data_IF_055721812762
#
_entry.id   IF_055721812762
#
_cell.length_a   1.000
_cell.length_b   1.000
_cell.length_c   1.000
_cell.angle_alpha   90.00
_cell.angle_beta   90.00
_cell.angle_gamma   90.00
#
_symmetry.space_group_name_H-M   'P 1'
#
loop_
_entity.id
_entity.type
_entity.pdbx_description
1 polymer ?
#
# COMPACT_ATOMS: atom_id res chain seq x y z
N UNK A 1 16.23 -3.48 -0.51
CA UNK A 1 15.32 -2.64 -0.52
C UNK A 1 15.80 -2.13 -2.30
N UNK A 2 17.09 -1.20 -1.37
CA UNK A 2 17.57 0.42 -2.65
C UNK A 2 18.66 -0.97 -3.18
N UNK A 3 18.90 -0.92 -4.83
CA UNK A 3 19.37 -1.49 -5.66
C UNK A 3 21.03 -0.66 -5.43
N UNK A 4 22.13 -1.50 -5.66
CA UNK A 4 23.13 -0.69 -6.21
C UNK A 4 23.49 -1.00 -7.63
N UNK A 5 23.20 0.43 -8.22
CA UNK A 5 23.64 0.80 -9.67
C UNK A 5 24.26 1.86 -9.23
N UNK A 6 24.78 2.08 -10.78
CA UNK A 6 24.96 3.19 -11.66
C UNK A 6 24.82 4.33 -11.14
N UNK A 7 25.68 5.63 -11.20
CA UNK A 7 25.42 7.00 -10.41
C UNK A 7 23.89 7.43 -10.91
N UNK A 8 22.78 7.44 -9.80
CA UNK A 8 21.81 8.33 -9.86
C UNK A 8 21.60 10.05 -10.03
N UNK A 9 20.73 10.60 -10.38
CA UNK A 9 20.59 12.13 -9.25
C UNK A 9 20.88 11.93 -8.17
N UNK A 10 21.42 13.32 -7.71
CA UNK A 10 21.77 13.35 -6.47
C UNK A 10 20.85 12.51 -5.49
N UNK A 11 19.39 12.90 -5.76
CA UNK A 11 18.78 12.72 -5.27
C UNK A 11 17.58 11.04 -5.45
N UNK A 12 17.48 10.37 -5.97
CA UNK A 12 17.12 9.63 -6.24
C UNK A 12 17.73 7.80 -6.01
N UNK A 13 16.93 7.09 -5.79
CA UNK A 13 16.98 5.60 -5.49
C UNK A 13 16.19 4.62 -6.18
N UNK A 14 17.37 3.66 -6.90
CA UNK A 14 16.60 2.40 -7.39
C UNK A 14 16.16 1.32 -6.61
N UNK A 15 14.98 1.14 -6.45
CA UNK A 15 14.30 0.13 -5.95
C UNK A 15 14.04 -1.18 -6.04
N UNK A 16 13.63 -2.59 -5.64
CA UNK A 16 12.56 -3.50 -6.30
C UNK A 16 11.50 -2.54 -6.71
N UNK A 17 11.01 -1.84 -6.76
CA UNK A 17 9.61 -1.24 -6.99
C UNK A 17 9.73 -0.10 -7.74
N UNK A 18 11.10 0.07 -8.52
CA UNK A 18 11.03 1.38 -8.73
C UNK A 18 11.82 2.62 -9.06
N UNK A 19 12.18 3.40 -8.81
CA UNK A 19 12.79 4.33 -9.06
C UNK A 19 11.59 5.62 -8.04
N UNK A 20 12.71 5.82 -6.76
CA UNK A 20 12.14 6.90 -5.88
C UNK A 20 13.10 7.88 -5.51
N UNK A 21 12.41 9.29 -4.97
CA UNK A 21 13.24 9.75 -4.00
C UNK A 21 13.89 9.51 -3.15
N UNK A 22 14.74 10.08 -2.67
CA UNK A 22 15.64 9.89 -1.35
C UNK A 22 14.66 10.15 -0.19
N UNK A 23 13.81 11.07 0.09
CA UNK A 23 12.88 11.59 0.84
C UNK A 23 12.14 10.05 1.25
N UNK A 24 11.80 9.11 0.29
CA UNK A 24 10.78 7.94 0.08
C UNK A 24 11.62 6.76 1.10
N UNK A 25 13.09 7.01 0.97
CA UNK A 25 13.85 5.83 1.90
C UNK A 25 13.23 5.35 2.96
N UNK A 26 12.82 6.17 4.30
CA UNK A 26 12.04 5.90 5.40
C UNK A 26 10.53 4.82 5.13
N UNK A 27 10.39 5.32 4.47
CA UNK A 27 8.76 4.69 4.31
C UNK A 27 9.01 3.25 3.41
N UNK A 28 9.64 3.43 2.21
CA UNK A 28 9.95 2.37 1.18
C UNK A 28 10.60 1.01 2.32
N UNK A 29 11.61 1.60 3.14
CA UNK A 29 11.91 0.26 4.02
C UNK A 29 10.82 -0.02 4.83
N UNK A 30 10.25 0.65 5.46
CA UNK A 30 8.85 0.32 6.35
C UNK A 30 7.54 -0.68 5.15
N UNK A 31 7.30 0.25 4.01
CA UNK A 31 6.90 -0.52 3.07
C UNK A 31 6.94 -2.20 2.73
N UNK A 32 8.43 -2.45 2.45
CA UNK A 32 9.33 -3.94 2.36
C UNK A 32 8.88 -4.63 3.68
N UNK A 33 8.97 -4.27 4.51
CA UNK A 33 8.78 -5.24 6.06
C UNK A 33 7.54 -5.68 5.96
N UNK A 34 6.87 -4.63 5.76
CA UNK A 34 4.75 -5.04 6.02
C UNK A 34 4.38 -4.93 4.82
N UNK A 35 4.59 -4.78 3.32
CA UNK A 35 3.90 -5.14 2.48
C UNK A 35 4.42 -5.20 1.18
N UNK A 36 5.42 -5.90 1.47
CA UNK A 36 6.12 -6.35 -0.08
C UNK A 36 5.20 -7.60 -0.90
N UNK A 37 4.98 -8.60 -0.14
CA UNK A 37 3.85 -9.69 -0.76
C UNK A 37 2.87 -8.80 -1.49
N UNK A 38 2.00 -8.00 -0.82
CA UNK A 38 0.78 -7.28 -1.03
C UNK A 38 0.60 -6.35 -2.35
N UNK A 39 2.11 -5.55 -2.52
CA UNK A 39 2.76 -4.98 -3.49
C UNK A 39 3.06 -5.98 -4.59
N UNK A 40 3.54 -6.84 -4.08
CA UNK A 40 3.72 -7.63 -5.78
C UNK A 40 2.71 -8.55 -6.19
N UNK A 41 1.62 -9.07 -5.00
CA UNK A 41 0.88 -9.53 -5.38
C UNK A 41 -0.10 -8.77 -6.48
N UNK A 42 -0.52 -7.75 -6.13
CA UNK A 42 -1.37 -6.33 -7.07
C UNK A 42 -0.39 -6.26 -8.07
N UNK A 43 0.34 -5.95 -8.51
CA UNK A 43 1.25 -5.58 -9.60
C UNK A 43 1.54 -7.32 -10.63
N UNK A 44 1.27 -7.89 -10.02
CA UNK A 44 1.10 -9.63 -11.32
C UNK A 44 -0.25 -9.94 -11.04
N UNK A 45 -1.12 -9.51 -10.56
CA UNK A 45 -2.74 -9.78 -10.70
C UNK A 45 -3.15 -8.41 -11.79
N UNK A 46 -2.75 -7.42 -11.50
CA UNK A 46 -2.61 -6.42 -12.76
C UNK A 46 -1.86 -6.76 -13.96
N UNK A 47 -0.83 -7.42 -13.80
CA UNK A 47 -0.22 -8.03 -15.22
C UNK A 47 -1.36 -9.06 -15.95
N UNK A 48 -2.12 -9.92 -15.25
CA UNK A 48 -2.62 -10.72 -15.50
C UNK A 48 -3.90 -11.00 -15.94
N UNK A 49 -4.31 -10.21 -15.71
CA UNK A 49 -5.43 -9.18 -15.79
C UNK A 49 -5.42 -8.50 -17.20
N UNK A 50 -4.70 -7.90 -17.41
CA UNK A 50 -4.49 -6.81 -18.50
C UNK A 50 -4.87 -5.38 -18.14
N UNK A 51 -4.83 -5.19 -16.64
CA UNK A 51 -5.60 -3.80 -16.43
C UNK A 51 -4.83 -3.09 -17.42
N UNK A 52 -5.95 -1.79 -17.47
CA UNK A 52 -5.58 -0.97 -18.36
C UNK A 52 -5.71 0.58 -17.82
N UNK A 53 -6.25 0.17 -16.20
CA UNK A 53 -6.46 1.59 -15.32
C UNK A 53 -6.49 1.27 -14.41
N UNK A 54 -5.54 1.98 -13.41
CA UNK A 54 -5.21 1.51 -11.73
C UNK A 54 -5.66 2.17 -11.25
N UNK A 55 -6.39 2.33 -10.23
CA UNK A 55 -6.71 3.88 -8.74
C UNK A 55 -5.71 3.16 -7.84
N UNK A 56 -5.02 4.26 -7.55
CA UNK A 56 -4.33 3.93 -6.28
C UNK A 56 -5.05 4.49 -5.33
N UNK A 57 -5.64 4.59 -4.29
CA UNK A 57 -6.56 5.52 -3.39
C UNK A 57 -5.94 5.18 -1.68
N UNK A 58 -5.40 6.40 -1.53
CA UNK A 58 -4.56 6.69 -0.44
C UNK A 58 -3.01 5.91 -0.81
N UNK A 59 -2.70 6.49 -1.87
CA UNK A 59 -1.10 6.48 -2.28
C UNK A 59 -0.12 6.67 -1.74
N UNK A 60 -0.24 7.13 -0.42
CA UNK A 60 0.74 7.68 0.33
C UNK A 60 1.96 8.05 -0.77
N UNK A 61 2.98 7.52 -0.69
CA UNK A 61 4.77 7.89 -1.67
C UNK A 61 4.32 6.93 -2.94
N UNK A 62 3.04 6.60 -3.10
CA UNK A 62 2.89 5.85 -4.43
C UNK A 62 3.46 4.86 -4.99
N UNK A 63 4.05 3.90 -3.93
CA UNK A 63 4.42 2.52 -3.98
C UNK A 63 3.51 2.03 -5.14
N UNK A 64 2.14 1.65 -4.34
CA UNK A 64 1.67 0.49 -5.53
C UNK A 64 1.67 1.35 -7.19
N UNK A 65 1.28 2.92 -7.41
CA UNK A 65 1.66 3.35 -8.39
C UNK A 65 2.92 3.53 -9.62
N UNK A 66 4.21 3.65 -8.44
CA UNK A 66 4.94 3.52 -9.21
C UNK A 66 5.50 1.84 -9.65
N UNK A 67 4.84 1.62 -8.88
CA UNK A 67 5.45 -0.37 -9.33
C UNK A 67 4.82 -0.87 -10.29
N UNK A 68 3.23 -0.47 -10.86
CA UNK A 68 2.60 -0.70 -11.70
C UNK A 68 2.91 -0.19 -13.03
N UNK A 69 3.18 1.15 -13.12
CA UNK A 69 3.52 2.51 -14.14
C UNK A 69 4.64 1.90 -15.14
N UNK A 70 5.05 1.15 -15.35
CA UNK A 70 5.89 0.26 -16.30
C UNK A 70 5.50 -1.19 -17.08
N UNK A 71 4.02 -1.54 -16.42
CA UNK A 71 2.99 -2.29 -16.96
C UNK A 71 2.73 -2.41 -18.22
N UNK A 72 2.99 -2.97 -19.58
CA UNK A 72 2.48 -2.39 -20.58
C UNK A 72 1.35 -2.18 -21.04
N UNK A 73 0.04 -3.38 -20.43
CA UNK A 73 -1.42 -3.20 -20.37
C UNK A 73 -1.76 -2.05 -19.52
N UNK A 74 -0.98 -1.01 -18.66
CA UNK A 74 -1.47 -0.19 -18.10
C UNK A 74 -1.57 0.91 -18.85
N UNK A 75 -2.52 2.18 -18.98
CA UNK A 75 -2.39 3.32 -19.96
C UNK A 75 -2.92 4.51 -18.79
N UNK A 76 -3.05 4.29 -17.62
CA UNK A 76 -3.34 5.51 -16.32
C UNK A 76 -3.35 4.97 -15.25
N UNK A 77 -2.58 5.76 -14.59
CA UNK A 77 -2.73 5.52 -12.96
C UNK A 77 -3.13 6.44 -12.40
N UNK A 78 -4.47 6.30 -11.61
CA UNK A 78 -4.93 7.50 -11.04
C UNK A 78 -4.90 7.34 -9.57
N UNK A 79 -3.56 8.29 -8.97
CA UNK A 79 -3.42 8.47 -7.15
C UNK A 79 -3.88 9.63 -6.85
N UNK A 80 -4.51 9.00 -5.61
CA UNK A 80 -5.13 10.43 -4.55
C UNK A 80 -4.69 9.93 -3.37
N UNK A 81 -3.69 10.93 -2.62
CA UNK A 81 -3.40 11.35 -1.68
C UNK A 81 -3.61 12.80 -0.75
N UNK A 82 -4.72 12.72 -0.24
CA UNK A 82 -4.68 14.26 0.96
C UNK A 82 -4.00 14.85 1.25
N UNK A 83 -3.00 14.07 1.98
CA UNK A 83 -2.14 14.26 3.12
C UNK A 83 -0.76 15.22 2.25
N UNK A 84 -0.80 16.65 2.08
CA UNK A 84 0.07 17.65 1.72
C UNK A 84 1.61 17.18 1.29
N UNK A 85 1.78 16.36 2.54
CA UNK A 85 3.22 15.94 2.80
C UNK A 85 3.86 14.50 1.71
N UNK A 86 2.77 13.61 2.11
CA UNK A 86 2.68 12.58 1.41
C UNK A 86 2.70 12.77 -0.07
N UNK A 87 1.90 13.88 -0.44
CA UNK A 87 1.83 14.05 -2.07
C UNK A 87 2.80 14.71 -2.61
N UNK A 88 3.96 15.55 -1.96
CA UNK A 88 4.13 16.46 -2.71
C UNK A 88 5.99 15.02 -2.81
N UNK A 89 6.06 14.32 -2.08
CA UNK A 89 6.82 12.92 -2.44
C UNK A 89 6.48 11.93 -3.30
N UNK A 90 4.39 11.73 -3.58
CA UNK A 90 4.21 11.22 -4.00
C UNK A 90 4.62 11.89 -6.10
N UNK A 91 4.63 12.95 -5.85
CA UNK A 91 5.08 13.69 -6.93
C UNK A 91 5.97 13.64 -7.76
N UNK A 92 7.17 13.70 -6.86
CA UNK A 92 8.58 13.83 -7.05
C UNK A 92 8.79 12.17 -7.25
N UNK A 93 8.20 11.28 -6.94
CA UNK A 93 8.24 9.68 -7.06
C UNK A 93 7.88 9.60 -8.18
N UNK A 94 6.62 10.14 -8.87
CA UNK A 94 6.02 10.54 -10.51
C UNK A 94 6.95 10.65 -11.82
N UNK A 95 7.92 12.10 -11.12
CA UNK A 95 8.60 12.97 -11.83
C UNK A 95 9.57 11.83 -12.26
N UNK A 96 10.46 10.80 -11.50
CA UNK A 96 11.39 10.23 -11.68
C UNK A 96 10.98 9.11 -12.69
N UNK A 97 9.80 8.62 -13.21
CA UNK A 97 9.33 6.83 -13.74
C UNK A 97 9.59 7.49 -14.99
N UNK A 98 9.86 6.62 -16.24
CA UNK A 98 9.98 6.78 -17.93
C UNK A 98 9.14 7.78 -18.17
N UNK A 99 7.64 7.27 -18.16
CA UNK A 99 6.44 7.98 -18.40
C UNK A 99 6.25 9.02 -17.41
N UNK A 100 6.36 10.08 -16.72
CA UNK A 100 5.52 10.68 -15.54
C UNK A 100 3.96 11.10 -16.11
N UNK A 101 3.59 11.27 -17.64
CA UNK A 101 2.14 11.59 -17.30
C UNK A 101 0.97 10.18 -17.23
N UNK A 102 1.93 8.81 -17.37
CA UNK A 102 0.93 7.69 -16.57
C UNK A 102 0.54 8.08 -15.52
N UNK A 103 1.21 8.34 -14.33
CA UNK A 103 0.46 8.68 -13.43
C UNK A 103 -0.01 10.14 -13.02
N UNK A 104 -1.56 10.09 -13.04
CA UNK A 104 -2.60 11.04 -12.83
C UNK A 104 -2.43 11.13 -11.51
N UNK A 105 -2.12 12.63 -10.69
CA UNK A 105 -1.59 12.72 -9.48
C UNK A 105 -3.07 13.86 -9.10
N UNK A 106 -3.67 13.22 -7.88
CA UNK A 106 -4.56 13.89 -7.65
C UNK A 106 -4.60 14.47 -5.79
N UNK A 107 -4.22 15.54 -5.22
CA UNK A 107 -4.58 15.62 -4.07
C UNK A 107 -5.54 16.29 -2.99
N UNK A 108 -6.35 14.88 -3.26
CA UNK A 108 -7.72 14.81 -2.77
C UNK A 108 -8.09 13.24 -2.21
N UNK A 109 -8.62 13.25 -1.45
CA UNK A 109 -9.65 11.89 -0.46
C UNK A 109 -10.65 11.74 -1.18
N UNK A 110 -10.86 10.03 -1.53
CA UNK A 110 -11.89 9.82 -2.48
C UNK A 110 -13.13 9.55 -1.21
N UNK A 111 -14.45 9.85 -1.52
CA UNK A 111 -15.61 9.46 -1.02
C UNK A 111 -17.01 9.39 -1.94
N UNK A 112 -18.15 9.73 -0.92
CA UNK A 112 -19.11 9.29 -1.49
C UNK A 112 -19.62 10.90 -2.08
N UNK A 113 -19.13 11.93 -1.47
CA UNK A 113 -19.43 13.22 -2.15
C UNK A 113 -17.69 14.23 -2.34
N UNK A 114 -18.57 15.44 -3.01
CA UNK A 114 -17.34 16.37 -3.14
C UNK A 114 -17.65 17.38 -2.88
N UNK A 115 -16.62 17.97 -1.42
CA UNK A 115 -16.99 18.70 -0.63
C UNK A 115 -15.25 18.49 0.17
N UNK A 116 -15.34 19.47 0.65
CA UNK A 116 -14.36 19.90 2.10
C UNK A 116 -14.19 18.89 3.00
N UNK A 117 -13.36 18.19 4.05
CA UNK A 117 -13.75 17.38 5.09
C UNK A 117 -12.27 17.78 5.88
N UNK A 118 -12.22 17.57 7.26
CA UNK A 118 -11.56 17.43 8.00
C UNK A 118 -10.72 16.33 8.05
N UNK A 119 -8.80 16.25 7.72
CA UNK A 119 -8.13 15.69 7.91
C UNK A 119 -7.16 15.78 8.75
N UNK A 120 -7.41 14.55 9.64
CA UNK A 120 -6.37 14.14 11.07
C UNK A 120 -5.08 14.10 10.68
N UNK A 121 -3.77 15.05 10.62
CA UNK A 121 -2.82 14.59 10.59
C UNK A 121 -1.39 14.10 11.95
N UNK A 122 -0.85 13.19 11.91
CA UNK A 122 -0.34 12.51 13.35
C UNK A 122 1.04 12.61 12.42
N UNK A 123 1.63 12.90 11.72
CA UNK A 123 2.72 13.47 10.66
C UNK A 123 2.49 13.94 9.72
N UNK A 124 3.74 14.34 9.05
CA UNK A 124 3.79 14.57 7.71
C UNK A 124 4.04 13.64 6.32
N UNK A 125 4.20 12.58 6.87
CA UNK A 125 3.90 10.98 6.28
C UNK A 125 4.02 9.90 6.99
N UNK A 126 2.99 9.89 8.51
CA UNK A 126 2.49 9.28 8.86
C UNK A 126 1.60 8.02 8.30
N UNK A 127 1.42 6.76 8.09
CA UNK A 127 0.65 6.03 7.44
C UNK A 127 -1.00 6.12 7.73
N UNK A 128 -0.88 6.28 9.11
CA UNK A 128 -2.78 6.87 10.23
C UNK A 128 -2.91 8.16 10.22
N UNK A 129 -2.86 8.92 9.21
CA UNK A 129 -3.42 9.89 8.67
C UNK A 129 -4.34 9.46 8.12
N UNK A 130 -5.32 10.17 8.31
CA UNK A 130 -7.08 9.84 8.05
C UNK A 130 -8.00 10.55 8.05
N UNK A 131 -9.48 10.68 7.46
CA UNK A 131 -10.21 11.62 7.53
C UNK A 131 -10.54 11.63 9.33
N UNK A 132 -10.93 13.16 9.66
CA UNK A 132 -11.23 13.26 11.27
C UNK A 132 -12.44 12.19 11.62
N UNK A 133 -13.48 12.24 10.71
CA UNK A 133 -14.92 11.75 11.26
C UNK A 133 -14.56 9.88 11.41
N UNK A 134 -13.57 9.17 10.75
CA UNK A 134 -12.89 8.56 10.73
C UNK A 134 -12.21 7.43 12.21
N UNK A 135 -12.17 8.53 12.76
CA UNK A 135 -10.95 8.74 13.62
C UNK A 135 -11.52 8.04 15.11
N UNK A 136 -11.33 6.93 15.75
CA UNK A 136 -11.86 6.17 17.27
C UNK A 136 -11.14 7.78 18.27
N UNK A 137 -12.64 8.00 19.09
CA UNK A 137 -12.89 9.27 19.84
C UNK A 137 -11.73 9.58 20.61
N UNK A 138 -10.69 8.40 21.19
CA UNK A 138 -9.63 8.11 21.96
C UNK A 138 -8.40 8.55 21.33
N UNK A 139 -8.29 9.01 19.99
CA UNK A 139 -7.20 9.69 19.27
C UNK A 139 -6.99 10.96 19.14
N UNK A 140 -5.94 11.47 19.66
CA UNK A 140 -6.01 12.98 19.45
C UNK A 140 -4.75 13.34 18.29
N UNK A 141 -5.35 13.75 16.86
CA UNK A 141 -4.22 13.95 16.12
C UNK A 141 -3.66 15.15 16.61
N UNK A 142 -2.48 15.20 16.14
CA UNK A 142 -1.27 16.13 15.89
C UNK A 142 -1.93 17.90 15.69
N UNK A 143 -2.47 17.50 14.53
CA UNK A 143 -3.22 19.20 13.65
C UNK A 143 -4.33 18.46 12.94
N UNK A 144 -5.21 18.96 12.46
CA UNK A 144 -6.16 18.94 11.53
C UNK A 144 -6.16 19.81 10.50
N UNK A 145 -6.23 19.56 9.13
CA UNK A 145 -6.42 20.41 8.01
C UNK A 145 -7.39 19.94 6.85
N UNK A 146 -8.27 20.99 6.00
CA UNK A 146 -9.14 20.78 5.56
C UNK A 146 -8.33 20.19 3.94
N UNK A 147 -8.73 19.49 3.42
CA UNK A 147 -8.56 18.76 2.57
C UNK A 147 -9.88 18.30 1.69
N UNK A 148 -9.50 18.42 -0.23
CA UNK A 148 -11.24 18.21 -0.91
C UNK A 148 -11.37 17.23 -0.94
N UNK A 149 -12.51 16.21 -1.04
CA UNK A 149 -13.09 15.42 -1.08
C UNK A 149 -13.48 14.81 -2.82
N UNK A 150 -13.48 13.63 -3.52
CA UNK A 150 -13.97 13.81 -4.73
C UNK A 150 -14.82 12.01 -5.38
N UNK A 151 -15.67 11.48 -5.85
CA UNK A 151 -15.77 10.89 -6.02
C UNK A 151 -15.66 10.33 -7.30
N UNK A 152 -15.10 8.85 -7.40
CA UNK A 152 -14.41 8.60 -8.60
C UNK A 152 -15.36 8.63 -9.92
N UNK A 153 -16.86 8.18 -9.56
CA UNK A 153 -18.26 8.18 -10.50
C UNK A 153 -18.26 9.75 -11.33
N UNK A 154 -17.80 10.49 -10.69
CA UNK A 154 -17.88 11.87 -11.46
C UNK A 154 -16.79 12.33 -12.53
N UNK A 155 -15.63 11.36 -12.24
CA UNK A 155 -14.53 11.82 -13.60
C UNK A 155 -14.03 10.40 -14.58
N UNK A 156 -14.49 9.75 -14.35
CA UNK A 156 -13.81 8.23 -15.27
C UNK A 156 -15.19 7.75 -16.50
N UNK A 157 -15.09 6.68 -17.47
CA UNK A 157 -15.61 6.32 -18.08
C UNK A 157 -16.63 5.05 -17.42
N UNK A 158 -17.57 4.90 -17.40
CA UNK A 158 -18.07 4.34 -17.01
C UNK A 158 -18.47 2.45 -17.18
N UNK A 159 -17.55 2.16 -18.40
CA UNK A 159 -17.93 0.58 -19.17
C UNK A 159 -16.72 0.45 -19.83
N UNK A 160 -16.70 -1.12 -20.29
CA UNK A 160 -15.57 -1.64 -20.81
C UNK A 160 -14.40 -1.43 -20.69
N UNK A 161 -13.84 -0.94 -19.73
CA UNK A 161 -12.40 -1.36 -18.99
C UNK A 161 -12.43 -2.27 -18.27
N UNK A 162 -11.06 -2.54 -18.31
CA UNK A 162 -10.59 -3.59 -17.10
C UNK A 162 -9.48 -2.44 -16.19
N UNK A 163 -9.26 -2.74 -14.90
CA UNK A 163 -9.09 -1.87 -13.94
C UNK A 163 -8.48 -3.25 -12.83
N UNK A 164 -7.83 -2.03 -11.79
CA UNK A 164 -7.09 -2.63 -10.97
C UNK A 164 -7.30 -1.34 -9.68
N UNK A 165 -7.55 -1.62 -8.61
CA UNK A 165 -8.11 -0.88 -7.38
C UNK A 165 -7.40 -1.16 -6.32
N UNK A 166 -6.23 -0.45 -5.60
CA UNK A 166 -6.39 -0.04 -4.51
C UNK A 166 -6.89 0.82 -3.46
N UNK A 167 -7.37 0.42 -2.39
CA UNK A 167 -8.25 1.24 -1.16
C UNK A 167 -7.18 0.92 0.28
N UNK A 168 -6.65 2.24 0.48
CA UNK A 168 -6.53 2.10 2.03
C UNK A 168 -6.28 3.64 2.38
N UNK A 169 -7.65 3.87 3.09
CA UNK A 169 -8.15 4.86 3.26
C UNK A 169 -8.02 5.33 4.96
N UNK A 170 -7.95 4.33 6.00
CA UNK A 170 -7.72 3.98 7.57
C UNK A 170 -8.97 4.39 7.83
N UNK A 171 -10.14 3.40 7.75
CA UNK A 171 -11.35 3.96 8.15
C UNK A 171 -12.34 4.53 7.22
N UNK A 172 -12.61 4.83 5.96
CA UNK A 172 -13.20 5.82 4.86
C UNK A 172 -13.51 5.10 3.84
N UNK A 173 -13.38 3.46 3.50
CA UNK A 173 -13.15 2.62 2.79
C UNK A 173 -14.79 2.54 2.20
N UNK A 174 -15.86 2.51 3.35
CA UNK A 174 -17.39 2.31 2.68
C UNK A 174 -17.66 3.32 1.89
N UNK A 175 -17.08 4.72 2.39
CA UNK A 175 -17.76 5.93 1.55
C UNK A 175 -16.97 6.03 0.45
N UNK A 176 -15.39 5.66 0.73
CA UNK A 176 -14.93 5.74 -0.77
C UNK A 176 -15.63 4.79 -1.61
N UNK A 177 -15.74 3.64 -1.58
CA UNK A 177 -16.42 2.96 -2.80
C UNK A 177 -18.11 3.33 -3.21
N UNK A 178 -18.61 3.54 -1.81
CA UNK A 178 -19.96 4.23 -2.56
C UNK A 178 -19.81 5.82 -3.23
N UNK A 179 -18.44 6.29 -3.69
CA UNK A 179 -18.34 7.13 -4.26
C UNK A 179 -18.11 6.40 -5.47
N UNK A 180 -17.59 5.40 -5.84
CA UNK A 180 -17.20 4.40 -6.80
C UNK A 180 -18.10 3.48 -7.23
N UNK A 181 -19.68 3.52 -7.13
CA UNK A 181 -20.41 2.24 -6.73
C UNK A 181 -20.98 2.44 -8.86
N UNK A 182 -20.65 3.51 -9.30
CA UNK A 182 -21.50 3.30 -11.06
C UNK A 182 -19.78 3.00 -12.15
N UNK A 183 -18.81 3.24 -11.46
CA UNK A 183 -17.82 3.24 -12.18
C UNK A 183 -17.39 1.18 -12.00
N UNK A 184 -17.09 1.12 -10.70
CA UNK A 184 -17.12 -0.66 -10.17
C UNK A 184 -18.26 -1.49 -10.96
N UNK A 185 -19.44 -1.50 -10.92
CA UNK A 185 -20.31 -2.15 -11.19
C UNK A 185 -20.37 -1.56 -13.16
N UNK A 186 -20.01 -1.06 -13.58
CA UNK A 186 -19.57 -0.95 -15.37
C UNK A 186 -18.26 -1.64 -15.78
N UNK A 187 -17.54 -1.74 -14.63
CA UNK A 187 -16.32 -2.13 -15.62
C UNK A 187 -15.72 -3.84 -14.53
N UNK A 188 -14.76 -4.45 -15.11
CA UNK A 188 -14.37 -5.64 -14.59
C UNK A 188 -13.18 -5.52 -14.32
N UNK A 189 -12.80 -5.77 -13.11
CA UNK A 189 -11.46 -5.96 -12.52
C UNK A 189 -11.39 -6.48 -11.41
N UNK A 190 -10.43 -6.23 -10.48
CA UNK A 190 -10.34 -6.46 -8.69
C UNK A 190 -9.94 -5.32 -8.22
N UNK A 191 -10.66 -5.66 -6.45
CA UNK A 191 -10.48 -4.47 -5.73
C UNK A 191 -9.08 -5.08 -4.11
N UNK A 192 -8.34 -4.63 -3.86
CA UNK A 192 -7.47 -4.62 -2.96
C UNK A 192 -7.82 -3.60 -2.21
N UNK A 193 -8.97 -4.26 -0.60
CA UNK A 193 -9.30 -2.80 0.43
C UNK A 193 -8.50 -3.71 1.40
N UNK A 194 -7.92 -2.56 2.03
CA UNK A 194 -7.38 -2.83 3.40
C UNK A 194 -8.44 -2.02 4.31
N UNK A 195 -8.65 -3.05 5.04
CA UNK A 195 -9.76 -3.07 5.88
C UNK A 195 -9.59 -3.34 7.66
N UNK A 196 -9.87 -2.41 8.53
CA UNK A 196 -9.87 -3.01 10.11
C UNK A 196 -10.80 -3.86 10.42
N UNK A 197 -10.44 -4.78 11.50
CA UNK A 197 -11.66 -5.85 12.29
C UNK A 197 -12.90 -4.82 12.36
N UNK A 198 -14.62 -5.16 12.36
CA UNK A 198 -15.16 -4.36 12.37
C UNK A 198 -16.13 -3.99 11.38
N UNK A 199 -14.92 -3.10 10.74
CA UNK A 199 -15.80 -2.40 8.92
C UNK A 199 -16.01 -3.75 8.25
N UNK A 200 -15.38 -4.88 7.94
CA UNK A 200 -14.65 -5.30 6.57
C UNK A 200 -16.27 -6.25 6.14
N UNK A 201 -17.57 -6.61 6.97
CA UNK A 201 -18.51 -6.93 6.28
C UNK A 201 -19.57 -5.81 5.95
N UNK A 202 -19.20 -4.61 6.10
CA UNK A 202 -19.94 -3.29 5.66
C UNK A 202 -19.71 -2.91 3.90
N UNK A 203 -18.33 -3.30 3.76
CA UNK A 203 -17.56 -3.20 2.78
C UNK A 203 -17.74 -4.55 1.49
N UNK A 204 -17.86 -5.71 2.63
CA UNK A 204 -18.27 -6.69 1.55
C UNK A 204 -19.58 -6.92 1.17
N UNK A 205 -20.58 -6.44 1.99
CA UNK A 205 -22.03 -6.24 1.14
C UNK A 205 -22.07 -4.69 0.31
N UNK A 206 -21.12 -4.31 0.94
CA UNK A 206 -21.42 -2.64 -0.58
C UNK A 206 -20.37 -3.42 -2.09
N UNK A 207 -19.30 -3.96 -1.93
CA UNK A 207 -19.09 -4.68 -2.87
C UNK A 207 -19.52 -5.71 -3.71
N UNK A 208 -20.64 -6.48 -2.97
CA UNK A 208 -21.74 -7.40 -3.26
C UNK A 208 -22.51 -7.13 -4.24
N UNK A 209 -22.92 -5.94 -3.46
CA UNK A 209 -23.94 -5.22 -4.54
C UNK A 209 -23.54 -4.63 -5.95
N UNK A 210 -22.17 -4.57 -6.00
CA UNK A 210 -21.57 -4.21 -7.21
C UNK A 210 -21.22 -5.23 -7.85
N UNK A 211 -21.32 -6.66 -7.61
CA UNK A 211 -21.36 -7.98 -8.38
C UNK A 211 -20.09 -8.37 -7.69
N UNK A 212 -18.94 -7.90 -7.26
CA UNK A 212 -17.47 -8.84 -6.78
C UNK A 212 -17.91 -9.38 -5.28
N UNK A 213 -17.25 -10.66 -5.08
CA UNK A 213 -16.66 -11.53 -4.87
C UNK A 213 -15.57 -11.25 -3.94
N UNK A 214 -15.79 -11.76 -2.71
CA UNK A 214 -14.51 -12.02 -2.18
C UNK A 214 -13.41 -13.26 -2.33
N UNK A 215 -12.17 -12.86 -3.04
CA UNK A 215 -11.45 -14.62 -3.56
C UNK A 215 -10.34 -14.63 -2.59
N UNK A 216 -9.70 -13.52 -1.50
CA UNK A 216 -8.42 -13.76 -1.06
C UNK A 216 -8.41 -12.86 0.39
N UNK A 217 -7.91 -12.90 1.30
CA UNK A 217 -7.55 -12.00 2.26
C UNK A 217 -6.49 -12.49 3.00
N UNK A 218 -5.36 -11.63 2.88
CA UNK A 218 -4.03 -11.39 3.87
C UNK A 218 -3.78 -10.01 4.77
N UNK A 219 -4.08 -10.61 5.85
CA UNK A 219 -3.81 -9.71 7.45
C UNK A 219 -5.28 -8.94 6.92
N UNK A 220 -5.23 -7.76 6.81
CA UNK A 220 -6.09 -6.68 6.72
C UNK A 220 -6.14 -6.50 4.83
N UNK A 221 -6.17 -6.87 4.24
CA UNK A 221 -5.98 -6.49 2.77
C UNK A 221 -6.89 -7.86 2.34
N UNK A 222 -8.06 -7.43 1.86
CA UNK A 222 -9.45 -8.25 1.02
C UNK A 222 -9.19 -8.01 -0.01
N UNK A 223 -9.11 -8.88 -1.04
CA UNK A 223 -9.09 -9.12 -2.39
C UNK A 223 -10.77 -9.81 -2.72
N UNK A 224 -10.59 -8.68 -3.82
CA UNK A 224 -12.29 -8.57 -4.29
C UNK A 224 -12.44 -8.86 -5.69
N UNK A 225 -12.93 -9.63 -7.19
CA UNK A 225 -13.29 -9.55 -8.08
C UNK A 225 -14.82 -10.21 -8.38
N UNK A 226 -15.31 -9.04 -9.50
CA UNK A 226 -16.51 -9.30 -10.44
C UNK A 226 -16.07 -9.61 -11.69
N UNK A 227 -14.96 -10.33 -11.99
CA UNK A 227 -14.32 -11.47 -13.49
C UNK A 227 -14.79 -12.46 -13.08
N UNK A 228 -15.88 -13.47 -14.18
CA UNK A 228 -17.05 -14.26 -14.30
C UNK A 228 -16.04 -15.44 -14.77
N UNK A 229 -14.52 -15.10 -15.33
CA UNK A 229 -14.11 -16.29 -15.68
C UNK A 229 -13.32 -17.15 -14.07
N UNK A 230 -13.27 -18.20 -14.35
CA UNK A 230 -13.29 -18.70 -13.17
C UNK A 230 -11.53 -19.49 -13.10
N UNK A 231 -11.63 -20.12 -15.05
CA UNK A 231 -10.14 -20.07 -14.65
C UNK A 231 -8.96 -18.88 -14.55
N UNK A 232 -9.33 -17.69 -14.87
CA UNK A 232 -8.69 -16.39 -14.35
C UNK A 232 -8.72 -16.79 -13.16
N UNK A 233 -9.90 -16.72 -12.46
CA UNK A 233 -10.15 -16.50 -11.00
C UNK A 233 -9.12 -17.84 -10.45
N UNK A 234 -8.63 -18.38 -10.47
CA UNK A 234 -7.86 -19.72 -10.32
C UNK A 234 -6.70 -19.26 -10.28
N UNK A 235 -6.30 -18.89 -11.37
CA UNK A 235 -4.98 -18.30 -11.72
C UNK A 235 -4.52 -16.86 -10.27
N UNK A 236 -5.96 -15.92 -10.49
CA UNK A 236 -5.41 -15.03 -9.19
C UNK A 236 -5.17 -15.42 -8.37
N UNK A 237 -6.21 -16.79 -7.68
CA UNK A 237 -5.98 -17.05 -6.33
C UNK A 237 -4.79 -18.14 -6.08
N UNK A 238 -3.66 -18.34 -7.37
CA UNK A 238 -2.92 -18.99 -7.07
C UNK A 238 -1.71 -17.74 -6.62
N UNK A 239 -1.58 -16.97 -7.51
CA UNK A 239 -0.67 -15.84 -7.25
C UNK A 239 -0.74 -15.22 -5.56
N UNK A 240 -1.64 -15.19 -5.51
CA UNK A 240 -2.45 -14.54 -3.47
C UNK A 240 -1.68 -15.69 -2.96
N UNK A 241 -2.15 -16.95 -3.27
CA UNK A 241 -1.33 -17.97 -2.37
C UNK A 241 0.25 -17.97 -2.45
N UNK A 242 1.09 -18.01 -3.61
CA UNK A 242 2.50 -18.08 -3.82
C UNK A 242 3.44 -17.03 -3.36
N UNK A 243 2.30 -15.32 -3.51
CA UNK A 243 3.05 -14.58 -2.97
C UNK A 243 2.50 -14.61 -0.86
N UNK A 244 2.03 -14.77 -0.75
CA UNK A 244 1.60 -15.18 0.67
C UNK A 244 2.47 -16.01 1.08
N UNK A 245 3.01 -17.17 0.65
CA UNK A 245 3.62 -18.30 0.99
C UNK A 245 5.10 -17.84 1.02
N UNK A 246 5.68 -17.03 -0.24
CA UNK A 246 7.01 -16.28 -0.31
C UNK A 246 7.10 -15.33 0.82
N UNK A 247 6.27 -14.58 1.37
CA UNK A 247 6.20 -13.57 2.53
C UNK A 247 6.58 -14.21 4.13
N UNK A 248 6.03 -15.44 4.01
CA UNK A 248 5.66 -16.23 5.26
C UNK A 248 7.30 -17.35 5.41
N UNK A 249 7.70 -17.95 3.92
CA UNK A 249 9.07 -18.11 3.74
C UNK A 249 10.21 -17.05 4.22
N UNK A 250 10.09 -15.79 3.94
CA UNK A 250 10.69 -14.60 4.05
C UNK A 250 11.36 -14.82 5.77
N UNK A 251 9.80 -14.61 6.05
CA UNK A 251 9.54 -14.16 7.74
C UNK A 251 10.41 -15.42 8.46
N UNK A 252 10.19 -16.72 8.38
CA UNK A 252 10.70 -17.71 8.59
C UNK A 252 12.54 -17.73 8.57
N UNK A 253 12.97 -17.25 7.48
CA UNK A 253 13.92 -17.40 7.42
C UNK A 253 15.03 -15.88 7.95
N UNK A 254 14.16 -14.99 8.42
CA UNK A 254 14.73 -13.99 9.64
C UNK A 254 14.35 -14.31 10.80
N UNK A 255 13.38 -15.19 11.06
CA UNK A 255 13.68 -15.52 12.60
C UNK A 255 14.61 -16.83 12.83
N UNK A 256 15.03 -17.58 11.85
CA UNK A 256 16.43 -18.31 12.18
C UNK A 256 17.43 -17.68 12.19
N UNK A 257 17.84 -16.44 11.51
CA UNK A 257 18.70 -15.62 11.19
C UNK A 257 18.68 -14.73 12.62
N UNK A 258 17.87 -14.36 13.20
CA UNK A 258 17.48 -13.71 14.42
C UNK A 258 18.03 -15.15 15.51
N UNK A 259 17.41 -16.21 15.60
CA UNK A 259 18.36 -16.67 16.22
C UNK A 259 19.50 -17.28 16.48
N UNK A 260 20.08 -17.07 15.28
CA UNK A 260 21.79 -17.55 14.85
C UNK A 260 22.30 -16.61 15.29
N UNK A 261 21.93 -14.72 15.61
CA UNK A 261 22.59 -13.86 16.22
C UNK A 261 22.23 -13.53 17.52
N UNK A 262 21.53 -14.41 17.79
CA UNK A 262 21.33 -14.64 19.73
C UNK A 262 22.25 -15.61 20.47
N UNK A 263 22.53 -16.69 19.25
CA UNK A 263 23.29 -17.34 19.94
C UNK A 263 24.62 -16.90 19.65
N UNK A 264 25.18 -16.43 18.84
CA UNK A 264 26.90 -15.77 18.47
C UNK A 264 27.21 -14.93 19.45
N UNK A 265 26.23 -13.98 19.49
CA UNK A 265 25.93 -12.96 20.91
C UNK A 265 26.07 -13.85 21.75
N UNK A 266 25.35 -14.60 22.64
CA UNK A 266 25.93 -15.38 24.07
C UNK A 266 26.66 -16.36 24.07
N UNK A 267 27.56 -16.72 23.09
CA UNK A 267 28.46 -17.28 22.97
C UNK A 267 29.63 -16.35 22.90
N UNK A 268 29.95 -15.30 22.60
CA UNK A 268 30.84 -14.34 22.80
C UNK A 268 30.70 -13.74 24.03
N UNK A 269 29.83 -13.39 24.63
CA UNK A 269 29.45 -13.07 26.08
C UNK A 269 30.10 -13.85 27.18
N UNK A 270 29.75 -14.89 26.74
CA UNK A 270 30.69 -16.60 27.18
C UNK A 270 32.30 -16.71 27.61
N UNK A 271 32.54 -16.06 26.01
CA UNK A 271 34.34 -16.14 25.93
C UNK A 271 34.66 -15.00 26.66
N UNK A 272 34.10 -13.83 27.13
CA UNK A 272 34.43 -12.52 27.45
C UNK A 272 34.06 -12.36 28.97
N UNK A 273 34.59 -13.44 29.91
CA UNK A 273 34.47 -13.91 31.27
C UNK A 273 35.12 -12.59 31.91
N UNK A 274 34.20 -12.26 32.84
CA UNK A 274 34.53 -11.19 34.02
C UNK A 274 35.07 -11.38 34.42
N UNK A 275 36.29 -11.36 34.50
CA UNK A 275 37.22 -12.01 35.73
C UNK A 275 37.08 -10.80 36.56
N UNK A 276 36.74 -10.77 38.13
CA UNK A 276 36.84 -9.59 39.11
C UNK A 276 37.30 -9.69 39.31
N UNK A 277 37.93 -8.11 39.82
CA UNK A 277 38.90 -7.77 39.83
C UNK A 277 39.29 -8.70 41.36
N UNK A 278 40.49 -9.09 41.70
CA UNK A 278 40.97 -9.69 42.65
C UNK A 278 40.56 -8.52 44.04
N UNK A 279 39.88 -8.99 45.51
CA UNK A 279 39.96 -8.44 46.46
C UNK A 279 41.24 -8.16 46.91
N UNK A 280 41.90 -7.06 47.02
CA UNK A 280 43.27 -6.48 48.25
C UNK A 280 42.45 -6.95 49.29
N UNK A 281 43.36 -7.02 50.06
CA UNK A 281 42.69 -7.24 51.46
C UNK A 281 43.70 -5.89 52.16
N UNK A 282 42.79 -5.50 53.29
CA UNK A 282 43.31 -4.06 53.48
C UNK A 282 44.82 -4.27 54.22
N UNK A 283 45.80 -3.48 54.18
CA UNK A 283 46.95 -4.18 55.14
C UNK A 283 46.80 -3.41 56.48
#
# INVERSE_FOLDING_TARGET
MVLDTAPLPDDALDTIYGRFSRASRKRLNLTYDYEHGAISAFAALVRLIGATRVFDIGANIGVYSVRVCQIPSVKSIHAYEPGEGAFDVLSRNAELQADPAIIDLQNTAVSDVAERSEYAVFGKMAGNNALLSTMPAAWKAANTVEVETARIDDGYDMRGETFALKLDVEGHELKALLGAREYLSGNKGFLQVESFPGQIDEVREVVKSMGYRRIFRMKQDHYFTNIEDTALVDQMMDILFDQTAESLAEAQKLKELRRKTIRDVRTALDTVRFERDPVIPPG
#
